data_IF_155952372352
#
_entry.id   IF_155952372352
#
_cell.length_a   1.000
_cell.length_b   1.000
_cell.length_c   1.000
_cell.angle_alpha   90.00
_cell.angle_beta   90.00
_cell.angle_gamma   90.00
#
_symmetry.space_group_name_H-M   'P 1'
#
loop_
_entity.id
_entity.type
_entity.pdbx_description
1 polymer ?
#
# COMPACT_ATOMS: atom_id res chain seq x y z
N UNK A 1 23.12 -12.97 3.11
CA UNK A 1 22.29 -12.25 2.15
C UNK A 1 21.29 -13.43 1.72
N UNK A 2 20.02 -13.76 1.66
CA UNK A 2 19.50 -14.34 1.35
C UNK A 2 19.49 -14.65 -0.46
N UNK A 3 19.99 -14.21 -1.52
CA UNK A 3 20.18 -13.71 -2.64
C UNK A 3 20.89 -15.10 -3.07
N UNK A 4 21.07 -15.83 -2.31
CA UNK A 4 21.91 -16.97 -2.80
C UNK A 4 21.19 -18.29 -2.52
N UNK A 5 19.89 -18.35 -2.51
CA UNK A 5 19.14 -19.42 -2.21
C UNK A 5 18.45 -19.51 -3.25
N UNK A 6 18.47 -20.16 -4.56
CA UNK A 6 18.08 -20.48 -5.62
C UNK A 6 16.17 -20.41 -5.26
N UNK A 7 16.12 -21.30 -4.39
CA UNK A 7 14.39 -21.84 -4.29
C UNK A 7 13.59 -20.80 -3.57
N UNK A 8 14.48 -19.85 -2.61
CA UNK A 8 13.58 -18.57 -2.51
C UNK A 8 12.69 -17.76 -3.15
N UNK A 9 13.08 -17.66 -4.12
CA UNK A 9 13.03 -17.09 -5.63
C UNK A 9 11.72 -17.21 -6.21
N UNK A 10 11.34 -18.21 -6.40
CA UNK A 10 10.28 -18.75 -7.32
C UNK A 10 8.80 -19.05 -5.89
N UNK A 11 9.44 -18.88 -5.02
CA UNK A 11 7.75 -19.00 -3.76
C UNK A 11 7.33 -17.61 -3.80
N UNK A 12 6.08 -18.22 -4.23
CA UNK A 12 5.15 -16.90 -3.79
C UNK A 12 5.06 -16.54 -2.55
N UNK A 13 4.66 -15.16 -1.93
CA UNK A 13 4.53 -13.95 -2.76
C UNK A 13 5.35 -13.21 -3.65
N UNK A 14 5.12 -12.69 -4.69
CA UNK A 14 6.20 -11.84 -5.36
C UNK A 14 5.99 -10.43 -5.06
N UNK A 15 5.52 -10.10 -4.19
CA UNK A 15 5.29 -8.67 -3.51
C UNK A 15 6.16 -8.77 -2.45
N UNK A 16 6.57 -7.69 -2.06
CA UNK A 16 7.67 -7.38 -0.28
C UNK A 16 7.08 -6.04 -0.19
N UNK A 17 7.55 -5.65 1.17
CA UNK A 17 7.65 -3.92 1.65
C UNK A 17 8.59 -3.92 1.73
N UNK A 18 9.33 -2.91 1.49
CA UNK A 18 10.96 -2.24 1.20
C UNK A 18 10.71 -1.57 3.21
N UNK A 19 10.66 -1.72 4.65
CA UNK A 19 10.41 -1.15 5.54
C UNK A 19 11.21 0.00 5.79
N UNK A 20 12.42 0.59 5.29
CA UNK A 20 13.12 1.66 5.02
C UNK A 20 12.34 2.87 4.25
N UNK A 21 12.09 2.41 2.92
CA UNK A 21 11.15 3.06 2.55
C UNK A 21 9.61 3.40 2.96
N UNK A 22 8.92 2.40 3.45
CA UNK A 22 7.75 2.71 4.21
C UNK A 22 7.61 3.77 5.02
N UNK A 23 6.66 4.71 4.71
CA UNK A 23 6.22 6.48 5.88
C UNK A 23 5.61 5.92 6.68
N UNK A 24 5.24 4.83 7.21
CA UNK A 24 4.11 4.27 8.50
C UNK A 24 2.88 5.18 7.95
N UNK A 25 2.74 5.47 6.88
CA UNK A 25 1.30 5.74 6.83
C UNK A 25 -0.10 5.05 7.82
N UNK A 26 -0.82 6.47 8.43
CA UNK A 26 -1.70 5.84 9.18
C UNK A 26 -2.93 4.91 8.66
N UNK A 27 -3.23 3.95 9.03
CA UNK A 27 -4.16 2.74 8.76
C UNK A 27 -5.44 3.46 8.25
N UNK A 28 -6.10 4.20 9.45
CA UNK A 28 -7.33 4.93 8.91
C UNK A 28 -7.56 6.02 10.09
N UNK A 29 -7.42 7.54 9.43
CA UNK A 29 -7.66 8.60 10.10
C UNK A 29 -8.83 9.52 9.52
N UNK A 30 -9.42 10.34 10.39
CA UNK A 30 -10.13 10.70 10.49
C UNK A 30 -9.66 12.50 11.20
N UNK A 31 -9.41 13.35 10.07
CA UNK A 31 -9.33 14.63 10.95
C UNK A 31 -9.89 16.31 10.23
N UNK A 32 -9.31 17.05 10.89
CA UNK A 32 -9.85 18.37 10.29
C UNK A 32 -8.91 19.14 9.79
N UNK A 33 -9.37 19.67 8.50
CA UNK A 33 -8.07 20.42 7.81
C UNK A 33 -8.50 21.99 7.96
N UNK A 34 -7.87 22.78 7.23
CA UNK A 34 -7.49 24.47 7.68
C UNK A 34 -8.91 24.79 6.82
N UNK A 35 -9.79 23.96 6.45
CA UNK A 35 -10.95 24.61 5.16
C UNK A 35 -12.22 24.42 6.47
N UNK A 36 -12.34 24.26 7.73
CA UNK A 36 -13.08 24.15 8.90
C UNK A 36 -13.19 25.93 9.14
N UNK A 37 -14.52 26.40 9.14
CA UNK A 37 -15.13 27.29 9.63
C UNK A 37 -16.00 27.84 10.38
N UNK A 38 -15.38 26.48 11.44
CA UNK A 38 -16.24 27.00 12.78
C UNK A 38 -17.58 26.98 12.56
N UNK A 39 -18.60 26.64 11.98
CA UNK A 39 -19.61 26.91 11.69
C UNK A 39 -20.93 26.77 13.23
N UNK A 40 -21.39 27.77 13.27
CA UNK A 40 -22.24 27.63 14.32
C UNK A 40 -23.01 26.79 14.88
N UNK A 41 -23.38 26.06 13.89
CA UNK A 41 -24.45 24.46 14.10
C UNK A 41 -23.14 23.81 14.57
N UNK A 42 -22.25 23.27 14.51
CA UNK A 42 -21.41 22.49 14.95
C UNK A 42 -21.82 20.96 14.31
N UNK A 43 -22.42 20.64 13.05
CA UNK A 43 -23.27 19.51 12.51
C UNK A 43 -22.05 18.29 13.14
N UNK A 44 -20.75 18.55 13.12
CA UNK A 44 -19.77 17.54 12.94
C UNK A 44 -20.02 17.06 14.41
N UNK A 45 -20.53 18.01 15.15
CA UNK A 45 -20.15 17.21 17.40
C UNK A 45 -21.45 16.62 16.99
N UNK A 46 -22.10 16.81 16.51
CA UNK A 46 -24.01 16.68 17.05
C UNK A 46 -24.14 15.07 16.48
N UNK A 47 -23.20 14.63 15.35
CA UNK A 47 -23.61 13.53 14.88
C UNK A 47 -22.02 12.40 15.07
N UNK A 48 -21.11 13.06 15.90
CA UNK A 48 -20.58 12.02 16.37
C UNK A 48 -20.48 11.38 17.68
N UNK A 49 -21.22 9.87 17.39
CA UNK A 49 -21.44 8.89 18.44
C UNK A 49 -20.40 8.63 19.92
N UNK A 50 -19.56 8.58 19.56
CA UNK A 50 -18.44 9.05 20.70
C UNK A 50 -17.91 10.34 21.43
N UNK A 51 -18.61 11.16 20.81
CA UNK A 51 -17.91 13.27 21.29
C UNK A 51 -16.90 13.53 21.21
N UNK A 52 -16.20 12.66 20.09
CA UNK A 52 -14.69 13.03 19.85
C UNK A 52 -14.23 14.21 19.24
N UNK A 53 -15.40 15.08 19.28
CA UNK A 53 -15.23 16.54 18.48
C UNK A 53 -15.83 17.24 19.48
N UNK A 54 -14.39 18.46 19.12
CA UNK A 54 -14.02 19.29 20.27
C UNK A 54 -13.80 20.72 19.13
N UNK A 55 -14.35 22.04 19.95
CA UNK A 55 -13.73 23.01 19.34
C UNK A 55 -12.34 23.76 20.38
N UNK A 56 -11.56 23.92 19.34
CA UNK A 56 -10.79 24.73 19.66
C UNK A 56 -11.11 26.92 19.99
N UNK A 57 -10.62 26.86 21.25
CA UNK A 57 -11.08 28.55 22.15
C UNK A 57 -10.56 29.52 21.21
N UNK A 58 -9.46 28.70 20.86
CA UNK A 58 -8.42 30.14 20.18
C UNK A 58 -8.75 30.11 18.43
N UNK A 59 -9.03 29.43 17.77
CA UNK A 59 -9.14 29.26 16.11
C UNK A 59 -11.03 29.37 16.02
N UNK A 60 -11.63 28.50 17.08
CA UNK A 60 -13.25 28.28 16.67
C UNK A 60 -12.76 27.26 15.69
N UNK A 61 -12.15 26.55 15.68
CA UNK A 61 -12.15 25.53 14.50
C UNK A 61 -12.36 23.86 15.35
N UNK A 62 -13.23 22.78 14.74
CA UNK A 62 -13.18 21.96 15.37
C UNK A 62 -11.68 20.91 15.36
N UNK A 63 -11.59 20.43 16.22
CA UNK A 63 -10.70 19.30 17.06
C UNK A 63 -10.97 17.63 16.66
N UNK A 64 -10.76 17.10 16.75
CA UNK A 64 -11.16 15.44 16.50
C UNK A 64 -9.82 14.39 17.50
N UNK A 65 -10.37 14.66 18.53
CA UNK A 65 -9.66 13.33 19.74
C UNK A 65 -9.80 12.52 18.96
N UNK A 66 -8.15 12.09 18.61
CA UNK A 66 -7.76 10.70 18.20
C UNK A 66 -8.05 9.87 18.41
N UNK A 67 -7.78 9.29 20.20
CA UNK A 67 -7.74 8.45 20.89
C UNK A 67 -9.55 8.18 21.27
N UNK A 68 -10.08 8.68 21.30
CA UNK A 68 -11.86 8.78 21.58
C UNK A 68 -12.40 8.17 20.16
N UNK A 69 -11.86 8.59 19.10
CA UNK A 69 -12.21 8.37 17.67
C UNK A 69 -12.30 6.86 17.47
N UNK A 70 -13.51 6.72 17.02
CA UNK A 70 -13.56 5.64 15.99
C UNK A 70 -13.36 5.26 14.65
N UNK A 71 -13.22 6.01 14.13
CA UNK A 71 -12.89 6.62 12.76
C UNK A 71 -14.05 5.54 11.65
N UNK A 72 -14.97 6.45 12.27
CA UNK A 72 -16.54 5.99 11.39
C UNK A 72 -16.74 7.24 10.41
N UNK A 73 -15.88 8.39 10.18
CA UNK A 73 -16.38 9.27 8.96
C UNK A 73 -17.81 9.46 8.96
N UNK A 74 -18.79 9.77 9.87
CA UNK A 74 -20.15 10.07 10.06
C UNK A 74 -19.73 11.66 9.86
N UNK A 75 -19.02 12.56 10.80
CA UNK A 75 -18.45 13.73 11.18
C UNK A 75 -18.34 14.06 9.51
N UNK A 76 -17.13 13.38 8.66
CA UNK A 76 -16.88 14.19 7.12
C UNK A 76 -18.42 14.03 6.46
N UNK A 77 -19.79 13.38 6.82
CA UNK A 77 -20.66 13.47 5.71
C UNK A 77 -21.63 14.65 6.36
N UNK A 78 -21.10 15.27 7.14
CA UNK A 78 -22.64 16.06 7.54
C UNK A 78 -21.98 17.36 7.08
N UNK A 79 -20.49 17.91 6.77
CA UNK A 79 -19.23 18.51 7.00
C UNK A 79 -19.84 19.23 5.30
N UNK A 80 -20.38 20.65 5.41
CA UNK A 80 -20.96 21.26 4.59
C UNK A 80 -20.00 21.68 3.46
N UNK A 81 -18.71 22.14 4.17
CA UNK A 81 -17.54 22.88 3.68
C UNK A 81 -16.44 21.63 3.15
N UNK A 82 -17.03 20.59 3.46
CA UNK A 82 -16.06 19.29 3.20
C UNK A 82 -14.34 19.37 3.86
N UNK A 83 -14.58 19.74 5.22
CA UNK A 83 -13.33 20.47 5.87
C UNK A 83 -12.63 19.01 6.85
N UNK A 84 -13.59 18.15 6.77
CA UNK A 84 -13.14 16.80 7.49
C UNK A 84 -12.93 15.72 6.24
N UNK A 85 -11.46 15.13 6.35
CA UNK A 85 -10.93 13.93 5.81
C UNK A 85 -11.08 13.11 6.10
N UNK A 86 -11.95 11.84 5.61
CA UNK A 86 -11.19 10.54 6.29
C UNK A 86 -10.39 9.60 5.58
N UNK A 87 -8.73 9.74 5.76
CA UNK A 87 -8.08 9.34 4.90
C UNK A 87 -7.50 7.62 5.64
N UNK A 88 -7.17 6.90 4.66
CA UNK A 88 -6.56 5.81 5.05
C UNK A 88 -5.41 5.49 3.80
N UNK A 89 -4.43 4.37 4.51
CA UNK A 89 -3.52 3.94 4.22
C UNK A 89 -3.65 3.38 2.26
N UNK A 90 -2.62 4.59 1.22
CA UNK A 90 -3.23 3.90 -0.38
C UNK A 90 -3.06 2.15 -0.28
N UNK A 91 -1.84 1.81 -0.02
CA UNK A 91 -1.53 0.45 -0.21
C UNK A 91 -2.47 -0.44 0.28
N UNK A 92 -3.25 -0.38 1.64
CA UNK A 92 -4.03 -1.19 2.37
C UNK A 92 -5.55 -0.95 1.48
N UNK A 93 -5.56 0.27 1.29
CA UNK A 93 -7.15 1.13 0.22
C UNK A 93 -7.10 -0.05 -0.53
N UNK A 94 -6.10 0.07 -1.49
CA UNK A 94 -6.28 -0.64 -2.80
C UNK A 94 -6.13 -2.62 -2.80
N UNK A 95 -5.84 -2.62 -1.92
CA UNK A 95 -5.64 -4.03 -1.38
C UNK A 95 -7.21 -4.60 -1.45
N UNK A 96 -7.66 -5.26 -2.37
CA UNK A 96 -9.01 -6.14 -2.52
C UNK A 96 -9.07 -6.77 -1.33
N UNK A 97 -8.05 -7.85 -0.87
CA UNK A 97 -7.71 -9.25 -0.04
C UNK A 97 -7.53 -8.59 1.33
N UNK A 98 -7.40 -7.14 1.72
CA UNK A 98 -7.18 -6.66 3.40
C UNK A 98 -5.79 -7.40 3.39
N UNK A 99 -5.11 -8.03 3.07
CA UNK A 99 -3.88 -8.57 3.60
C UNK A 99 -3.18 -7.53 3.85
N UNK A 100 -2.72 -6.20 4.01
CA UNK A 100 -1.70 -5.24 4.30
C UNK A 100 -2.33 -4.69 5.68
N UNK A 101 -1.63 -4.95 6.76
CA UNK A 101 -1.56 -4.42 7.88
C UNK A 101 -0.63 -3.45 8.74
N UNK A 102 -0.76 -3.00 9.65
CA UNK A 102 0.51 -2.42 10.24
C UNK A 102 1.50 -3.11 11.18
N UNK A 103 2.81 -3.06 11.35
CA UNK A 103 3.50 -3.11 12.08
C UNK A 103 3.56 -2.90 13.74
N UNK A 104 4.31 -3.50 14.36
CA UNK A 104 4.74 -2.17 15.83
C UNK A 104 5.28 -1.16 15.48
N UNK A 105 5.85 -0.91 14.57
CA UNK A 105 6.58 0.65 14.33
C UNK A 105 5.66 1.25 13.26
N UNK A 106 3.93 0.69 13.08
CA UNK A 106 3.01 1.60 12.18
C UNK A 106 3.63 1.31 10.40
N UNK A 107 4.51 0.52 10.52
CA UNK A 107 4.97 0.28 8.47
C UNK A 107 4.06 -1.08 8.58
N UNK A 108 3.90 -0.19 7.30
CA UNK A 108 3.19 -2.19 6.20
C UNK A 108 3.42 -3.06 6.69
N UNK A 109 2.92 -4.06 6.64
CA UNK A 109 2.97 -5.64 6.77
C UNK A 109 2.21 -6.47 5.95
N UNK A 110 2.80 -7.49 4.90
CA UNK A 110 1.60 -7.94 4.42
C UNK A 110 1.50 -9.57 4.84
N UNK A 111 0.35 -9.94 5.03
CA UNK A 111 -0.08 -11.12 5.50
C UNK A 111 -0.53 -11.86 4.06
N UNK A 112 0.58 -12.93 4.13
CA UNK A 112 0.84 -13.70 2.71
C UNK A 112 -0.19 -14.80 2.58
N UNK A 113 -0.59 -15.13 3.55
CA UNK A 113 -1.71 -16.23 3.46
C UNK A 113 -2.78 -15.78 2.44
N UNK A 114 -3.22 -14.19 2.63
CA UNK A 114 -3.87 -13.73 2.09
C UNK A 114 -3.45 -13.08 0.57
N UNK A 115 -2.68 -12.99 0.47
CA UNK A 115 -1.94 -11.85 -0.40
C UNK A 115 -2.36 -12.61 -1.81
N UNK A 116 -2.35 -12.52 -2.81
CA UNK A 116 -2.92 -12.80 -4.32
C UNK A 116 -1.86 -12.14 -4.87
N UNK A 117 -1.19 -11.59 -4.64
CA UNK A 117 -0.04 -11.21 -5.75
C UNK A 117 -0.26 -9.91 -6.87
N UNK A 118 -1.45 -9.61 -6.86
CA UNK A 118 -1.81 -9.00 -8.02
C UNK A 118 -1.03 -7.58 -8.00
N UNK A 119 -0.34 -6.54 -6.94
CA UNK A 119 0.82 -5.50 -7.33
C UNK A 119 -0.15 -4.31 -6.99
N UNK A 120 -1.72 -4.11 -6.88
CA UNK A 120 -2.53 -3.25 -6.34
C UNK A 120 -2.15 -2.34 -5.56
N UNK A 121 -1.23 -2.84 -4.62
CA UNK A 121 -0.60 -2.25 -3.29
C UNK A 121 0.89 -1.68 -3.88
N UNK A 122 1.35 -1.93 -4.43
CA UNK A 122 2.55 -1.58 -5.76
C UNK A 122 2.22 -0.43 -6.35
N UNK A 123 1.55 -0.05 -7.51
CA UNK A 123 1.00 0.83 -7.70
C UNK A 123 0.42 2.43 -7.12
N UNK A 124 -0.22 1.55 -6.20
CA UNK A 124 -0.71 2.86 -5.17
C UNK A 124 0.19 2.82 -4.38
N UNK A 125 1.39 2.62 -4.12
CA UNK A 125 2.13 3.28 -2.84
C UNK A 125 3.33 4.68 -3.51
N UNK A 126 2.61 5.75 -2.67
CA UNK A 126 3.40 6.98 -3.29
C UNK A 126 4.75 6.99 -2.81
N UNK A 127 5.15 6.39 -1.95
CA UNK A 127 6.84 6.11 -1.20
C UNK A 127 7.53 5.14 -2.56
N UNK A 128 7.18 4.46 -3.00
CA UNK A 128 7.71 3.38 -3.91
C UNK A 128 8.30 2.55 -2.77
N UNK A 129 7.34 2.09 -1.30
CA UNK A 129 7.70 1.40 -0.83
C UNK A 129 7.28 -0.43 -0.55
N UNK A 130 6.75 -0.51 -1.71
CA UNK A 130 5.90 -1.62 -2.09
C UNK A 130 6.78 -2.28 -3.69
N UNK A 131 7.47 -3.33 -3.79
CA UNK A 131 8.55 -3.91 -5.13
C UNK A 131 8.03 -5.28 -5.18
N UNK A 132 8.09 -5.77 -6.48
CA UNK A 132 8.07 -6.85 -6.84
C UNK A 132 8.91 -7.75 -6.58
N UNK A 133 9.60 -9.26 -6.56
CA UNK A 133 10.61 -9.53 -6.60
C UNK A 133 11.08 -9.89 -8.09
N UNK A 134 12.27 -8.94 -8.17
CA UNK A 134 12.63 -9.29 -9.66
C UNK A 134 13.72 -10.29 -9.78
N UNK A 135 13.72 -11.02 -10.58
CA UNK A 135 14.34 -12.08 -11.17
C UNK A 135 15.29 -12.08 -12.20
N UNK A 136 15.45 -10.78 -12.25
CA UNK A 136 16.53 -10.24 -13.28
C UNK A 136 18.08 -11.13 -12.76
N UNK A 137 18.48 -11.32 -11.30
CA UNK A 137 19.57 -11.82 -10.71
C UNK A 137 19.92 -13.30 -11.38
N UNK A 138 18.46 -13.98 -11.49
CA UNK A 138 18.75 -15.69 -11.49
C UNK A 138 18.88 -15.67 -13.06
N UNK A 139 17.96 -14.97 -13.90
CA UNK A 139 18.33 -14.68 -14.87
C UNK A 139 19.46 -14.73 -15.79
N UNK A 140 20.52 -13.86 -14.97
CA UNK A 140 21.53 -13.32 -15.25
C UNK A 140 22.80 -14.64 -15.22
N UNK A 141 22.82 -14.97 -13.80
CA UNK A 141 22.99 -16.25 -13.25
C UNK A 141 23.09 -17.54 -14.29
N UNK A 142 21.74 -17.61 -14.57
CA UNK A 142 21.52 -19.18 -16.04
C UNK A 142 21.94 -18.79 -16.81
N UNK A 143 22.60 -17.22 -17.13
CA UNK A 143 22.99 -17.33 -18.62
C UNK A 143 24.71 -17.36 -18.50
N UNK A 144 25.13 -17.17 -17.67
CA UNK A 144 26.31 -17.12 -17.08
C UNK A 144 26.94 -18.63 -16.34
N UNK A 145 25.91 -19.54 -15.92
CA UNK A 145 26.11 -20.76 -15.56
C UNK A 145 26.09 -21.61 -17.02
N UNK A 146 25.77 -21.20 -18.18
CA UNK A 146 25.21 -21.63 -19.63
C UNK A 146 24.18 -22.63 -19.34
N UNK A 147 23.19 -22.17 -18.45
CA UNK A 147 22.47 -22.96 -18.59
C UNK A 147 20.89 -22.88 -19.48
N UNK A 148 20.07 -23.11 -20.42
CA UNK A 148 19.29 -22.74 -21.58
C UNK A 148 18.45 -22.14 -20.56
N UNK A 149 18.59 -20.78 -21.08
CA UNK A 149 16.77 -19.82 -20.47
C UNK A 149 16.09 -19.89 -22.08
N UNK A 150 14.81 -20.10 -21.55
CA UNK A 150 13.64 -19.88 -22.26
C UNK A 150 12.60 -18.74 -21.79
N UNK A 151 12.17 -18.05 -23.07
CA UNK A 151 11.81 -16.90 -22.72
C UNK A 151 10.00 -16.67 -23.33
N UNK A 152 8.78 -16.74 -22.84
CA UNK A 152 7.88 -16.82 -23.53
C UNK A 152 6.94 -15.24 -23.04
N UNK A 153 6.18 -15.07 -24.23
CA UNK A 153 5.52 -14.22 -24.07
C UNK A 153 3.90 -14.63 -24.21
N UNK A 154 3.23 -13.72 -24.13
CA UNK A 154 1.66 -13.91 -24.33
C UNK A 154 1.28 -13.03 -25.05
N UNK A 155 0.53 -13.37 -26.42
CA UNK A 155 -0.22 -12.41 -27.50
C UNK A 155 -1.37 -11.87 -26.88
N UNK A 156 -1.72 -10.61 -27.50
CA UNK A 156 -3.30 -10.54 -27.52
C UNK A 156 -4.42 -11.44 -26.99
N UNK A 157 -4.28 -12.48 -27.41
CA UNK A 157 -5.18 -13.73 -27.52
C UNK A 157 -4.77 -14.89 -26.26
N UNK A 158 -3.94 -14.69 -25.58
CA UNK A 158 -3.70 -14.94 -24.33
C UNK A 158 -3.16 -16.59 -24.66
N UNK A 159 -2.37 -16.73 -25.73
CA UNK A 159 -1.88 -17.84 -26.24
C UNK A 159 -0.22 -17.51 -26.27
N UNK A 160 0.57 -18.60 -25.72
CA UNK A 160 2.07 -18.42 -25.52
C UNK A 160 2.87 -18.61 -26.80
N UNK A 161 3.58 -17.01 -27.13
CA UNK A 161 4.22 -17.07 -28.33
C UNK A 161 6.17 -16.93 -27.80
N UNK A 162 6.43 -18.66 -28.32
CA UNK A 162 7.96 -17.98 -27.10
C UNK A 162 9.19 -18.66 -28.13
N UNK A 163 10.04 -18.39 -28.48
CA UNK A 163 11.32 -17.84 -28.75
C UNK A 163 12.34 -19.44 -27.95
N UNK A 164 13.06 -20.07 -28.57
CA UNK A 164 14.41 -20.78 -28.02
C UNK A 164 15.25 -19.34 -28.37
N UNK A 165 15.80 -18.73 -27.46
CA UNK A 165 17.28 -18.01 -27.53
C UNK A 165 17.97 -18.90 -27.24
N UNK A 166 19.09 -19.67 -27.47
CA UNK A 166 20.26 -19.79 -26.97
C UNK A 166 20.84 -18.43 -26.44
N UNK A 167 21.35 -17.77 -25.36
CA UNK A 167 21.85 -16.89 -24.90
C UNK A 167 23.32 -17.85 -25.44
N UNK A 168 24.49 -17.08 -26.15
CA UNK A 168 25.41 -17.46 -25.99
C UNK A 168 26.15 -16.92 -25.45
N UNK A 169 27.00 -16.94 -24.26
CA UNK A 169 27.59 -16.14 -23.44
C UNK A 169 28.68 -15.29 -24.41
N UNK A 170 28.24 -14.17 -24.42
CA UNK A 170 29.31 -12.99 -24.85
C UNK A 170 30.26 -12.63 -24.25
N UNK A 171 30.55 -12.91 -22.92
CA UNK A 171 31.59 -12.68 -22.21
C UNK A 171 32.54 -13.91 -21.99
N UNK A 172 33.76 -13.42 -22.84
CA UNK A 172 34.96 -14.39 -22.44
C UNK A 172 35.38 -13.07 -22.49
#
# INVERSE_FOLDING_TARGET
MEADKPEGYYTPPLINVIKFACNACDEKKVHVTDGCQGCLAHPCMEVCPKKAISLDRVTGKSIIDQDACIKCGRCATVCSYNAIIVQERPCAKACGMKAITSDENGKATIDYDKCVSCGMCLVNCPFGAISDKSQIYQVIKAIQSGEKVYWFRMDENGELVGGISKFVNPIK
#
